data_IF_600769070294
#
_entry.id   IF_600769070294
#
_cell.length_a   1.000
_cell.length_b   1.000
_cell.length_c   1.000
_cell.angle_alpha   90.00
_cell.angle_beta   90.00
_cell.angle_gamma   90.00
#
_symmetry.space_group_name_H-M   'P 1'
#
loop_
_entity.id
_entity.type
_entity.pdbx_description
1 polymer ?
#
# COMPACT_ATOMS: atom_id res chain seq x y z
N UNK A 1 -30.74 3.51 29.43
CA UNK A 1 -30.88 2.77 28.46
C UNK A 1 -28.93 1.81 29.11
N UNK A 2 -28.96 0.70 28.32
CA UNK A 2 -27.71 -0.19 28.79
C UNK A 2 -27.10 0.02 27.26
N UNK A 3 -25.92 0.68 27.49
CA UNK A 3 -24.94 0.15 26.34
C UNK A 3 -24.70 -1.53 25.45
N UNK A 4 -25.11 -1.82 24.78
CA UNK A 4 -24.99 -3.50 24.02
C UNK A 4 -24.97 -3.12 22.65
N UNK A 5 -25.71 -2.20 21.55
CA UNK A 5 -25.99 -2.58 20.63
C UNK A 5 -25.27 -1.95 19.58
N UNK A 6 -23.83 -2.22 19.67
CA UNK A 6 -23.24 -1.74 18.57
C UNK A 6 -22.41 -3.28 17.96
N UNK A 7 -22.82 -4.53 18.43
CA UNK A 7 -22.47 -5.73 17.60
C UNK A 7 -23.19 -6.17 17.58
N UNK A 8 -23.52 -6.32 16.03
CA UNK A 8 -24.64 -7.36 15.10
C UNK A 8 -23.86 -8.73 14.57
N UNK A 9 -24.68 -9.82 15.63
CA UNK A 9 -23.73 -10.92 15.44
C UNK A 9 -23.98 -11.67 14.30
N UNK A 10 -22.63 -12.31 13.33
CA UNK A 10 -23.07 -12.54 11.86
C UNK A 10 -23.57 -14.20 12.18
N UNK A 11 -24.32 -14.56 10.60
CA UNK A 11 -24.99 -15.82 11.06
C UNK A 11 -24.08 -17.02 10.93
N UNK A 12 -24.88 -17.93 11.65
CA UNK A 12 -23.84 -18.83 12.31
C UNK A 12 -23.41 -20.12 10.84
N UNK A 13 -23.45 -19.77 9.64
CA UNK A 13 -23.47 -20.86 8.56
C UNK A 13 -21.39 -20.11 8.16
N UNK A 14 -20.98 -19.59 9.10
CA UNK A 14 -19.44 -19.05 8.73
C UNK A 14 -18.42 -19.46 9.33
N UNK A 15 -18.33 -20.61 9.92
CA UNK A 15 -17.16 -20.55 11.23
C UNK A 15 -16.78 -22.41 11.38
N UNK A 16 -15.97 -22.55 11.50
CA UNK A 16 -15.05 -23.64 11.99
C UNK A 16 -15.28 -23.59 13.57
N UNK A 17 -15.24 -25.08 13.85
CA UNK A 17 -15.37 -25.20 15.75
C UNK A 17 -13.68 -24.40 16.08
N UNK A 18 -12.68 -24.29 15.52
CA UNK A 18 -11.71 -23.65 16.20
C UNK A 18 -12.05 -22.38 16.19
N UNK A 19 -12.75 -21.48 15.26
CA UNK A 19 -13.32 -19.82 15.40
C UNK A 19 -14.48 -19.50 16.78
N UNK A 20 -15.08 -20.61 16.87
CA UNK A 20 -16.34 -20.71 17.64
C UNK A 20 -15.32 -20.30 19.10
N UNK A 21 -14.48 -21.15 19.22
CA UNK A 21 -13.44 -21.00 20.35
C UNK A 21 -12.74 -19.69 20.65
N UNK A 22 -12.23 -19.28 19.76
CA UNK A 22 -11.50 -17.61 19.41
C UNK A 22 -12.89 -16.53 20.14
N UNK A 23 -13.82 -16.81 19.62
CA UNK A 23 -14.93 -15.69 20.42
C UNK A 23 -15.20 -15.98 21.47
N UNK A 24 -15.77 -17.45 22.11
CA UNK A 24 -15.94 -17.84 23.49
C UNK A 24 -14.29 -17.27 24.50
N UNK A 25 -13.35 -17.44 24.04
CA UNK A 25 -12.28 -16.17 24.83
C UNK A 25 -12.44 -14.86 24.82
N UNK A 26 -12.76 -14.64 23.32
CA UNK A 26 -13.04 -13.13 23.56
C UNK A 26 -14.06 -12.69 24.28
N UNK A 27 -15.24 -13.19 24.39
CA UNK A 27 -16.13 -12.95 24.92
C UNK A 27 -15.41 -13.10 26.76
N UNK A 28 -15.27 -14.23 26.97
CA UNK A 28 -14.48 -14.01 28.41
C UNK A 28 -13.41 -13.46 28.92
N UNK A 29 -12.56 -12.59 27.98
CA UNK A 29 -11.94 -12.04 28.27
C UNK A 29 -12.41 -10.53 28.44
N UNK A 30 -13.31 -9.93 27.79
CA UNK A 30 -13.39 -8.38 27.34
C UNK A 30 -14.69 -8.53 28.95
N UNK A 31 -15.03 -9.31 29.27
CA UNK A 31 -15.97 -9.20 30.78
C UNK A 31 -15.02 -8.64 31.72
N UNK A 32 -13.59 -8.76 31.75
CA UNK A 32 -12.88 -8.45 33.15
C UNK A 32 -11.85 -7.15 32.67
N UNK A 33 -11.98 -6.63 31.98
CA UNK A 33 -11.03 -5.06 31.98
C UNK A 33 -12.16 -3.61 31.64
N UNK A 34 -12.71 -3.45 32.87
CA UNK A 34 -13.12 -2.58 33.46
C UNK A 34 -12.76 -2.18 34.64
N UNK A 35 -11.18 -1.46 34.72
CA UNK A 35 -10.52 -1.11 35.92
C UNK A 35 -9.19 -0.99 35.78
N UNK A 36 -8.60 0.10 35.10
CA UNK A 36 -7.02 -0.08 35.68
C UNK A 36 -6.40 -0.01 35.13
N UNK A 37 -5.61 0.40 33.91
CA UNK A 37 -4.51 0.18 32.82
C UNK A 37 -4.25 1.53 32.98
N UNK A 38 -3.94 2.30 33.99
CA UNK A 38 -2.53 3.53 34.17
C UNK A 38 -1.35 2.82 33.87
N UNK A 39 -0.48 3.00 32.57
CA UNK A 39 0.31 2.57 32.31
C UNK A 39 1.34 3.66 33.00
N UNK A 40 2.48 3.15 33.74
CA UNK A 40 3.31 4.42 34.97
C UNK A 40 3.99 4.90 34.10
N UNK A 41 4.83 4.88 32.92
CA UNK A 41 5.48 6.15 32.13
C UNK A 41 4.64 6.73 31.07
N UNK A 42 4.60 7.68 30.13
CA UNK A 42 4.32 8.57 29.17
C UNK A 42 5.34 7.84 27.72
N UNK A 43 4.71 7.12 27.09
CA UNK A 43 5.36 7.07 26.19
C UNK A 43 5.62 8.16 25.07
N UNK A 44 6.89 8.76 24.80
CA UNK A 44 7.29 9.86 23.60
C UNK A 44 7.27 8.99 22.03
N UNK A 45 6.07 9.56 21.37
CA UNK A 45 6.30 9.52 19.73
C UNK A 45 5.95 10.25 19.07
N UNK A 46 6.60 10.41 17.50
CA UNK A 46 6.66 10.85 16.70
C UNK A 46 5.68 10.37 15.48
N UNK A 47 4.26 11.25 14.99
CA UNK A 47 3.96 10.84 14.34
C UNK A 47 3.87 11.61 12.68
N UNK A 48 4.00 11.32 11.22
CA UNK A 48 4.48 11.86 9.98
C UNK A 48 3.47 12.41 9.65
N UNK A 49 2.36 12.92 10.69
CA UNK A 49 1.14 13.35 10.06
C UNK A 49 0.18 14.38 11.12
N UNK A 50 -0.13 15.49 10.73
CA UNK A 50 -1.65 15.74 11.75
C UNK A 50 -2.67 14.60 11.94
N UNK A 51 -2.70 15.06 13.43
CA UNK A 51 -3.55 14.21 14.09
C UNK A 51 -5.12 15.02 14.36
N UNK A 52 -6.40 14.42 14.44
CA UNK A 52 -7.57 15.35 14.68
C UNK A 52 -7.67 15.50 15.64
N UNK A 53 -8.21 15.92 16.51
CA UNK A 53 -8.87 16.50 18.11
C UNK A 53 -9.24 15.01 18.86
N UNK A 54 -9.98 14.00 18.45
CA UNK A 54 -10.39 13.12 18.83
C UNK A 54 -9.17 11.64 18.82
N UNK A 55 -8.32 11.89 17.59
CA UNK A 55 -7.10 10.82 17.91
C UNK A 55 -6.26 10.74 19.00
N UNK A 56 -5.78 12.57 19.09
CA UNK A 56 -5.23 13.09 20.33
C UNK A 56 -5.63 13.22 20.93
N UNK A 57 -6.61 13.15 22.24
CA UNK A 57 -7.50 12.70 22.76
C UNK A 57 -7.53 11.37 23.33
N UNK A 58 -7.10 10.51 21.93
CA UNK A 58 -6.96 8.65 22.23
C UNK A 58 -5.54 8.41 22.65
N UNK A 59 -4.82 9.66 21.95
CA UNK A 59 -2.90 9.27 22.30
C UNK A 59 -2.89 9.62 23.70
N UNK A 60 -3.39 10.41 24.66
CA UNK A 60 -3.31 10.72 25.31
C UNK A 60 -3.97 9.86 26.58
N UNK A 61 -5.07 8.98 25.89
CA UNK A 61 -6.02 8.45 26.93
C UNK A 61 -5.28 6.70 26.60
N UNK A 62 -4.11 6.34 26.05
CA UNK A 62 -3.07 5.37 25.74
C UNK A 62 -1.96 5.63 26.44
N UNK A 63 -1.80 6.85 27.27
CA UNK A 63 -0.64 7.32 27.65
C UNK A 63 0.84 7.59 26.48
N UNK A 64 0.19 7.71 25.48
CA UNK A 64 1.29 8.09 24.12
C UNK A 64 1.01 9.82 24.35
N UNK A 65 2.33 10.63 24.37
CA UNK A 65 3.06 11.77 24.10
C UNK A 65 3.56 12.12 23.02
N UNK A 66 2.21 12.83 22.00
CA UNK A 66 2.80 12.55 20.60
C UNK A 66 3.35 14.19 20.17
N UNK A 67 4.50 13.89 19.49
CA UNK A 67 4.40 15.41 18.49
C UNK A 67 3.99 14.85 17.09
N UNK A 68 3.61 15.78 16.60
CA UNK A 68 3.38 15.67 14.99
C UNK A 68 4.47 16.44 14.61
N UNK A 69 5.22 15.51 13.58
CA UNK A 69 5.90 15.95 12.28
C UNK A 69 5.29 15.61 10.86
N UNK A 70 4.25 16.60 10.60
CA UNK A 70 3.95 16.20 8.61
C UNK A 70 4.43 16.01 7.69
N UNK A 71 4.93 15.09 7.40
CA UNK A 71 5.52 14.95 6.17
C UNK A 71 5.43 15.40 4.90
N UNK A 72 4.34 15.79 4.33
CA UNK A 72 3.79 16.46 3.46
C UNK A 72 3.01 17.59 3.52
N UNK A 73 3.01 18.69 2.90
CA UNK A 73 2.16 19.98 2.98
C UNK A 73 1.56 20.38 1.43
N UNK A 74 0.15 20.45 1.76
CA UNK A 74 -0.73 20.63 0.29
C UNK A 74 -0.58 22.08 0.05
N UNK A 75 0.01 22.70 -0.33
CA UNK A 75 0.58 23.94 -0.87
C UNK A 75 -0.64 24.66 -2.34
N UNK A 76 -1.82 25.36 -1.73
CA UNK A 76 -2.88 25.61 -3.16
C UNK A 76 -2.07 27.06 -4.01
N UNK A 77 -2.16 27.23 -5.04
CA UNK A 77 -1.42 27.58 -6.34
C UNK A 77 -2.46 29.08 -6.02
N UNK A 78 -2.20 30.00 -6.56
CA UNK A 78 -2.56 31.31 -6.38
C UNK A 78 -2.83 31.87 -7.69
N UNK A 79 -2.49 31.39 -8.43
CA UNK A 79 -2.49 31.67 -10.22
C UNK A 79 -3.65 31.75 -10.00
N UNK A 80 -4.74 32.26 -10.35
CA UNK A 80 -5.98 32.21 -10.80
C UNK A 80 -6.06 32.99 -12.10
N UNK A 81 -5.14 34.10 -12.80
CA UNK A 81 -5.32 34.46 -14.11
C UNK A 81 -5.64 33.46 -15.02
N UNK A 82 -4.69 32.25 -14.98
CA UNK A 82 -4.20 31.74 -16.14
C UNK A 82 -5.76 30.98 -16.50
N UNK A 83 -6.79 30.87 -14.91
CA UNK A 83 -7.90 29.81 -14.94
C UNK A 83 -9.32 30.57 -15.71
N UNK A 84 -9.03 31.69 -15.07
CA UNK A 84 -9.88 32.69 -15.70
C UNK A 84 -9.70 32.97 -17.34
N UNK A 85 -8.61 33.14 -17.55
CA UNK A 85 -8.66 32.70 -19.33
C UNK A 85 -8.68 31.29 -19.70
N UNK A 86 -8.53 30.39 -19.76
CA UNK A 86 -9.23 29.00 -19.89
C UNK A 86 -10.46 29.05 -19.70
N UNK A 87 -10.93 29.95 -18.78
CA UNK A 87 -12.94 29.77 -18.73
C UNK A 87 -12.94 30.62 -19.89
N UNK A 88 -12.65 31.70 -20.25
CA UNK A 88 -12.55 32.63 -21.30
C UNK A 88 -12.69 32.39 -22.42
N UNK A 89 -11.70 31.14 -22.90
CA UNK A 89 -11.32 30.69 -23.88
C UNK A 89 -12.53 29.36 -24.59
N UNK A 90 -13.11 28.74 -23.59
CA UNK A 90 -13.84 27.89 -23.37
C UNK A 90 -15.29 28.01 -23.82
N UNK A 91 -15.78 27.02 -24.86
CA UNK A 91 -16.98 27.69 -24.87
C UNK A 91 -18.43 27.40 -23.81
N UNK A 92 -18.06 25.97 -23.83
CA UNK A 92 -18.80 25.36 -22.65
C UNK A 92 -17.85 24.67 -21.88
N UNK A 93 -17.72 24.04 -20.37
CA UNK A 93 -17.17 23.54 -19.69
C UNK A 93 -18.05 22.65 -18.55
N UNK A 94 -17.62 21.90 -18.45
CA UNK A 94 -18.08 21.18 -16.98
C UNK A 94 -16.68 20.68 -16.32
N UNK A 95 -17.05 20.22 -15.08
CA UNK A 95 -16.00 20.11 -13.99
C UNK A 95 -15.79 18.69 -13.46
N UNK A 96 -14.44 18.35 -13.33
CA UNK A 96 -13.88 17.09 -12.79
C UNK A 96 -13.41 17.35 -11.38
N UNK A 97 -13.31 16.74 -10.49
CA UNK A 97 -12.45 16.87 -9.14
C UNK A 97 -12.29 14.81 -9.19
N UNK A 98 -10.67 15.12 -8.65
CA UNK A 98 -10.31 13.53 -8.53
C UNK A 98 -9.58 13.71 -7.12
N UNK A 99 -10.05 14.93 -6.09
CA UNK A 99 -9.53 14.97 -5.01
C UNK A 99 -10.53 15.93 -4.00
N UNK A 100 -10.73 15.92 -2.58
CA UNK A 100 -11.08 17.24 -1.92
C UNK A 100 -10.10 18.10 -1.88
N UNK A 101 -9.12 17.91 -2.04
CA UNK A 101 -8.13 19.04 -2.16
C UNK A 101 -8.19 19.71 -3.55
N UNK A 102 -7.97 19.13 -4.53
CA UNK A 102 -8.81 19.80 -6.12
C UNK A 102 -10.47 20.74 -5.47
N UNK A 103 -11.32 20.18 -5.16
CA UNK A 103 -12.32 20.99 -4.52
C UNK A 103 -11.79 21.96 -3.75
N UNK A 104 -10.60 21.98 -2.32
CA UNK A 104 -10.47 23.09 -1.45
C UNK A 104 -9.64 23.86 -2.30
N UNK A 105 -8.64 23.70 -3.24
CA UNK A 105 -8.20 24.56 -4.29
C UNK A 105 -8.97 25.61 -5.00
N UNK A 106 -9.88 24.72 -5.81
CA UNK A 106 -11.12 25.68 -6.68
C UNK A 106 -12.03 26.59 -6.05
N UNK A 107 -12.36 25.91 -4.68
CA UNK A 107 -12.93 27.16 -3.98
C UNK A 107 -12.12 28.56 -3.44
N UNK A 108 -10.74 28.40 -3.84
CA UNK A 108 -9.94 29.38 -3.29
C UNK A 108 -9.83 30.63 -4.25
N UNK A 109 -10.06 29.92 -5.50
CA UNK A 109 -9.95 30.76 -6.94
C UNK A 109 -11.60 31.49 -7.27
N UNK A 110 -12.60 30.66 -6.48
CA UNK A 110 -13.77 31.32 -6.58
C UNK A 110 -13.97 32.17 -5.38
N UNK A 111 -13.46 32.31 -4.49
CA UNK A 111 -12.88 33.34 -3.36
C UNK A 111 -12.17 34.37 -3.93
N UNK A 112 -11.46 33.83 -4.11
CA UNK A 112 -10.20 34.93 -5.15
C UNK A 112 -10.64 35.82 -6.27
N UNK A 113 -12.19 35.26 -6.97
CA UNK A 113 -12.64 36.47 -7.60
C UNK A 113 -12.91 36.31 -9.26
N UNK A 114 -12.27 34.77 -9.38
CA UNK A 114 -12.39 33.44 -10.86
C UNK A 114 -13.98 33.67 -10.42
N UNK A 115 -14.70 33.68 -12.15
CA UNK A 115 -16.15 33.33 -11.90
C UNK A 115 -16.44 32.58 -12.87
N UNK A 116 -16.63 31.56 -12.54
CA UNK A 116 -17.32 29.69 -12.88
C UNK A 116 -18.46 30.08 -13.31
N UNK A 117 -18.83 29.27 -14.15
CA UNK A 117 -19.76 29.50 -14.96
C UNK A 117 -21.21 28.91 -14.35
N UNK A 118 -22.39 29.50 -14.34
CA UNK A 118 -23.56 28.99 -13.25
C UNK A 118 -24.56 28.03 -13.95
N UNK A 119 -24.50 26.49 -13.38
CA UNK A 119 -25.23 25.45 -13.97
C UNK A 119 -24.11 24.20 -14.42
N UNK A 120 -23.44 24.58 -14.28
CA UNK A 120 -22.13 23.76 -15.04
C UNK A 120 -21.62 22.48 -14.23
N UNK A 121 -22.68 21.58 -15.01
CA UNK A 121 -22.32 19.64 -14.41
C UNK A 121 -20.87 19.36 -13.95
N UNK A 122 -21.27 18.74 -12.73
CA UNK A 122 -19.97 18.51 -11.80
C UNK A 122 -19.50 17.23 -11.63
N UNK A 123 -18.81 16.81 -11.61
CA UNK A 123 -17.94 15.15 -11.37
C UNK A 123 -17.27 15.05 -10.39
N UNK A 124 -17.48 14.05 -9.36
CA UNK A 124 -16.39 13.73 -8.34
C UNK A 124 -16.01 12.06 -8.32
N UNK A 125 -15.05 11.90 -8.06
CA UNK A 125 -14.37 10.44 -8.57
C UNK A 125 -14.71 9.37 -7.50
N UNK A 126 -15.51 10.45 -5.98
CA UNK A 126 -16.16 9.54 -4.93
C UNK A 126 -16.52 10.34 -4.38
N UNK A 127 -17.27 9.58 -3.19
CA UNK A 127 -18.74 10.38 -2.04
C UNK A 127 -17.42 11.55 -1.11
N UNK A 128 -16.78 11.12 -0.89
CA UNK A 128 -15.81 12.26 0.03
C UNK A 128 -15.95 13.40 -0.46
N UNK A 129 -14.94 13.21 -2.16
CA UNK A 129 -15.35 14.27 -2.80
C UNK A 129 -15.93 15.40 -3.07
N UNK A 130 -17.69 14.40 -3.24
CA UNK A 130 -19.11 15.40 -3.82
C UNK A 130 -19.60 15.79 -2.63
N UNK A 131 -18.75 15.04 -0.95
CA UNK A 131 -19.48 15.93 0.12
C UNK A 131 -18.70 17.10 0.14
N UNK A 132 -17.46 17.17 -0.34
CA UNK A 132 -16.58 18.72 -0.08
C UNK A 132 -17.49 20.12 -0.82
N UNK A 133 -18.18 19.09 -2.18
CA UNK A 133 -18.40 20.20 -3.25
C UNK A 133 -19.64 20.38 -2.76
N UNK A 134 -20.65 19.79 -1.78
CA UNK A 134 -22.02 20.13 -1.52
C UNK A 134 -21.79 21.16 -0.30
N UNK A 135 -20.45 21.21 0.52
CA UNK A 135 -20.21 21.87 1.78
C UNK A 135 -20.29 23.24 0.75
N UNK A 136 -19.26 23.77 -0.25
CA UNK A 136 -19.44 24.76 -1.09
C UNK A 136 -20.76 25.28 -1.92
N UNK A 137 -21.35 24.46 -2.02
CA UNK A 137 -22.75 25.23 -3.08
C UNK A 137 -22.90 24.10 -4.10
N UNK A 138 -22.09 23.00 -4.23
CA UNK A 138 -23.00 22.30 -5.55
C UNK A 138 -23.09 21.08 -4.84
N UNK A 139 -24.75 21.12 -4.84
CA UNK A 139 -25.70 19.90 -4.72
C UNK A 139 -25.90 18.91 -5.69
N UNK A 140 -26.02 19.16 -6.87
CA UNK A 140 -26.10 18.11 -8.24
C UNK A 140 -24.58 17.60 -8.60
N UNK A 141 -24.23 16.71 -7.73
CA UNK A 141 -22.71 16.25 -8.72
C UNK A 141 -23.01 14.66 -8.72
N UNK A 142 -22.48 14.33 -10.11
CA UNK A 142 -22.19 13.12 -10.15
C UNK A 142 -21.13 12.29 -9.82
N UNK A 143 -21.63 11.04 -9.29
CA UNK A 143 -20.24 9.89 -8.86
C UNK A 143 -20.56 8.49 -9.44
N UNK A 144 -19.33 8.18 -9.77
CA UNK A 144 -19.13 6.92 -10.30
C UNK A 144 -19.36 5.74 -9.33
N UNK A 145 -20.12 4.96 -9.83
CA UNK A 145 -19.85 3.45 -9.08
C UNK A 145 -18.32 3.23 -8.36
N UNK A 146 -18.33 2.90 -9.57
CA UNK A 146 -16.02 2.57 -9.51
C UNK A 146 -15.19 4.58 -8.79
N UNK A 147 -15.40 4.16 -7.51
CA UNK A 147 -14.37 5.64 -7.10
C UNK A 147 -13.13 5.51 -7.35
N UNK A 148 -12.64 5.72 -9.00
CA UNK A 148 -11.46 5.93 -8.64
C UNK A 148 -11.49 6.76 -10.40
N UNK A 149 -10.22 7.23 -11.03
CA UNK A 149 -10.03 7.93 -12.12
C UNK A 149 -10.26 7.12 -13.67
N UNK A 150 -10.66 6.19 -13.90
CA UNK A 150 -11.38 4.96 -14.70
C UNK A 150 -13.00 5.19 -14.18
N UNK A 151 -13.52 4.96 -13.28
CA UNK A 151 -14.99 5.37 -12.91
C UNK A 151 -15.03 6.09 -13.68
N UNK A 152 -14.55 7.51 -13.34
CA UNK A 152 -14.94 8.94 -13.37
C UNK A 152 -14.86 9.16 -14.79
N UNK A 153 -13.99 8.76 -15.50
CA UNK A 153 -13.89 8.83 -16.79
C UNK A 153 -14.79 8.44 -17.75
N UNK A 154 -15.54 6.91 -17.49
CA UNK A 154 -16.37 5.94 -18.11
C UNK A 154 -17.42 6.62 -17.74
N UNK A 155 -17.80 7.23 -16.52
CA UNK A 155 -19.06 8.36 -16.35
C UNK A 155 -19.22 9.26 -17.26
N UNK A 156 -18.08 10.42 -17.48
CA UNK A 156 -18.46 11.06 -18.04
C UNK A 156 -18.26 11.24 -19.35
N UNK A 157 -17.66 9.95 -20.21
CA UNK A 157 -17.80 10.08 -21.74
C UNK A 157 -19.64 9.30 -21.81
N UNK A 158 -20.37 8.57 -20.93
CA UNK A 158 -21.62 8.04 -21.04
C UNK A 158 -22.35 8.83 -20.80
N UNK A 159 -22.02 9.93 -20.05
CA UNK A 159 -23.20 11.38 -19.91
C UNK A 159 -22.70 12.19 -21.46
N UNK A 160 -22.05 12.05 -21.99
CA UNK A 160 -21.99 13.31 -23.37
C UNK A 160 -21.94 12.65 -24.48
N UNK A 161 -22.02 10.63 -24.26
CA UNK A 161 -22.97 9.77 -25.44
C UNK A 161 -24.66 10.08 -25.06
N UNK A 162 -24.78 10.54 -23.92
CA UNK A 162 -26.83 11.04 -23.53
C UNK A 162 -26.96 11.95 -23.71
N UNK A 163 -26.26 12.74 -23.13
CA UNK A 163 -26.40 14.02 -23.14
C UNK A 163 -25.97 15.23 -24.54
N UNK A 164 -27.11 15.80 -25.56
CA UNK A 164 -26.27 16.51 -26.60
C UNK A 164 -26.14 17.95 -26.26
N UNK A 165 -26.43 18.05 -24.89
CA UNK A 165 -26.28 19.54 -24.50
C UNK A 165 -24.61 19.50 -24.62
N UNK A 166 -23.98 18.76 -23.82
CA UNK A 166 -22.43 17.94 -23.66
C UNK A 166 -21.73 18.19 -25.07
N UNK A 167 -22.23 18.64 -25.89
CA UNK A 167 -20.93 18.00 -27.42
C UNK A 167 -20.64 19.55 -27.50
N UNK A 168 -19.38 19.35 -27.98
CA UNK A 168 -18.41 20.60 -27.70
C UNK A 168 -17.91 21.26 -26.38
N UNK A 169 -18.20 20.56 -25.55
CA UNK A 169 -17.42 20.92 -24.02
C UNK A 169 -16.45 20.09 -23.54
N UNK A 170 -15.36 21.58 -22.77
CA UNK A 170 -14.33 21.13 -22.16
C UNK A 170 -14.61 20.76 -20.72
N UNK A 171 -14.00 19.60 -20.93
CA UNK A 171 -13.70 19.04 -19.48
C UNK A 171 -12.83 19.57 -18.63
N UNK A 172 -12.83 20.85 -17.11
CA UNK A 172 -12.00 21.11 -16.53
C UNK A 172 -11.66 20.03 -15.14
N UNK A 173 -10.83 19.73 -15.39
CA UNK A 173 -10.32 18.54 -14.10
C UNK A 173 -9.49 19.64 -12.77
N UNK A 174 -10.02 19.73 -12.01
CA UNK A 174 -8.99 20.20 -10.78
C UNK A 174 -8.01 19.23 -9.93
N UNK A 175 -6.71 19.48 -10.26
CA UNK A 175 -6.46 18.54 -9.57
C UNK A 175 -4.97 18.63 -9.28
N UNK A 176 -4.17 17.73 -8.48
CA UNK A 176 -2.90 17.99 -8.26
C UNK A 176 -1.64 17.81 -9.18
N UNK A 177 -0.87 18.38 -8.85
CA UNK A 177 0.69 18.05 -9.56
C UNK A 177 0.82 16.47 -9.27
N UNK A 178 0.50 15.75 -9.10
CA UNK A 178 0.83 14.65 -8.44
C UNK A 178 -0.82 13.82 -9.03
N UNK A 179 -0.55 13.62 -10.17
CA UNK A 179 -2.05 12.77 -10.58
C UNK A 179 -1.79 12.20 -11.15
N UNK A 180 -2.74 10.72 -11.48
CA UNK A 180 -2.92 9.56 -12.56
C UNK A 180 -2.85 10.17 -13.81
N UNK A 181 -2.76 9.36 -14.99
CA UNK A 181 -3.07 10.00 -16.19
C UNK A 181 -4.42 9.19 -16.70
N UNK A 182 -4.97 7.87 -15.95
CA UNK A 182 -5.75 7.39 -16.28
C UNK A 182 -6.76 8.29 -16.98
N UNK A 183 -7.57 9.29 -16.08
CA UNK A 183 -8.55 10.01 -16.75
C UNK A 183 -8.90 10.71 -17.55
N UNK A 184 -7.92 11.43 -17.68
CA UNK A 184 -7.17 12.50 -19.04
C UNK A 184 -7.03 11.14 -20.53
N UNK A 185 -6.24 9.89 -19.97
CA UNK A 185 -6.40 8.87 -21.08
C UNK A 185 -7.63 8.48 -21.91
N UNK A 186 -8.50 8.12 -20.98
CA UNK A 186 -9.53 7.53 -21.40
C UNK A 186 -10.84 8.71 -22.36
N UNK A 187 -10.93 9.78 -21.87
CA UNK A 187 -11.43 11.09 -22.33
C UNK A 187 -10.75 11.30 -23.68
N UNK A 188 -9.45 11.52 -23.39
CA UNK A 188 -8.94 12.36 -24.81
C UNK A 188 -8.90 10.87 -25.86
N UNK A 189 -8.79 9.77 -25.77
CA UNK A 189 -9.06 8.83 -26.86
C UNK A 189 -10.52 8.47 -27.28
N UNK A 190 -11.63 9.48 -26.57
CA UNK A 190 -12.80 9.52 -26.87
C UNK A 190 -13.34 10.65 -27.09
N UNK A 191 -11.84 11.56 -27.67
CA UNK A 191 -12.27 12.55 -28.75
C UNK A 191 -13.39 13.44 -27.22
N UNK A 192 -12.96 13.42 -26.16
CA UNK A 192 -13.38 14.82 -25.47
C UNK A 192 -12.28 15.44 -24.89
N UNK A 193 -12.32 16.70 -25.25
CA UNK A 193 -11.56 17.85 -24.90
C UNK A 193 -11.12 18.20 -23.36
N UNK A 194 -10.31 17.84 -22.57
CA UNK A 194 -9.95 17.97 -21.26
C UNK A 194 -8.43 18.89 -20.78
N UNK A 195 -8.81 19.63 -19.98
CA UNK A 195 -7.86 20.61 -19.38
C UNK A 195 -7.69 20.57 -18.38
N UNK A 196 -6.52 19.77 -17.51
CA UNK A 196 -6.11 20.13 -16.35
C UNK A 196 -5.72 21.20 -15.74
N UNK A 197 -6.48 21.63 -14.90
CA UNK A 197 -6.24 22.62 -14.04
C UNK A 197 -5.93 22.35 -12.17
N UNK A 198 -4.18 22.25 -12.06
CA UNK A 198 -3.29 22.38 -11.37
C UNK A 198 -3.61 23.53 -10.26
N UNK A 199 -4.50 22.77 -9.40
CA UNK A 199 -5.15 23.79 -8.00
C UNK A 199 -3.99 23.73 -6.61
N UNK A 200 -3.19 22.25 -6.74
CA UNK A 200 -2.36 22.36 -5.52
C UNK A 200 -1.22 21.54 -6.18
N UNK A 201 -0.41 21.53 -5.21
CA UNK A 201 0.89 20.95 -5.26
C UNK A 201 1.35 20.11 -4.07
N UNK A 202 1.71 18.80 -4.04
CA UNK A 202 1.66 17.93 -2.65
C UNK A 202 3.81 17.82 -2.69
N UNK A 203 4.19 18.89 -1.81
CA UNK A 203 5.34 19.36 -1.30
C UNK A 203 5.91 17.94 0.08
N UNK A 204 6.73 17.25 -0.01
CA UNK A 204 7.92 16.58 1.13
C UNK A 204 8.55 17.76 2.12
N UNK A 205 8.12 17.67 2.90
CA UNK A 205 8.76 18.52 4.08
C UNK A 205 9.55 18.12 4.61
N UNK A 206 10.54 18.80 4.84
CA UNK A 206 12.25 18.70 5.17
C UNK A 206 11.79 19.19 7.35
N UNK A 207 11.50 17.69 7.45
CA UNK A 207 11.12 17.17 8.97
C UNK A 207 11.98 17.65 10.14
N UNK A 208 11.22 17.97 11.23
CA UNK A 208 11.94 18.10 12.64
C UNK A 208 12.30 16.95 12.71
N UNK A 209 13.69 16.38 12.90
CA UNK A 209 14.09 15.46 13.70
C UNK A 209 13.73 15.69 15.09
N UNK A 210 13.34 15.04 16.03
CA UNK A 210 13.86 15.40 17.62
C UNK A 210 14.87 15.18 18.04
N UNK A 211 14.99 16.33 18.97
CA UNK A 211 16.61 16.35 19.55
C UNK A 211 16.19 15.70 20.84
N UNK A 212 15.24 15.01 21.56
CA UNK A 212 15.16 14.40 22.41
C UNK A 212 14.77 12.61 21.74
N UNK A 213 15.54 11.88 22.44
CA UNK A 213 14.91 10.52 22.53
C UNK A 213 13.71 10.21 22.17
N UNK A 214 12.71 9.57 21.38
CA UNK A 214 11.43 8.69 21.25
C UNK A 214 11.74 7.59 21.45
N UNK A 215 10.45 7.05 22.08
CA UNK A 215 9.88 5.60 22.22
C UNK A 215 9.90 4.74 20.75
N UNK A 216 9.32 5.69 19.96
CA UNK A 216 9.00 5.30 18.56
C UNK A 216 8.05 6.35 17.43
N UNK A 217 8.63 5.85 16.51
CA UNK A 217 8.39 6.83 15.04
C UNK A 217 7.04 5.49 14.14
N UNK A 218 6.01 6.71 13.83
CA UNK A 218 4.87 6.25 13.02
C UNK A 218 4.55 7.11 11.68
N UNK A 219 4.59 5.85 10.65
CA UNK A 219 4.95 6.34 9.12
C UNK A 219 3.11 6.15 8.35
N UNK A 220 2.69 6.88 8.19
CA UNK A 220 1.38 6.94 6.73
C UNK A 220 1.23 6.82 5.89
N UNK A 221 2.52 6.65 5.47
CA UNK A 221 2.88 6.34 3.72
C UNK A 221 4.04 5.99 3.41
N UNK A 222 4.33 5.38 2.27
CA UNK A 222 6.01 5.42 1.48
C UNK A 222 6.11 6.73 1.33
N UNK A 223 5.53 8.06 0.73
CA UNK A 223 6.10 9.33 0.72
C UNK A 223 6.53 9.92 2.41
N UNK A 224 6.04 9.42 3.14
CA UNK A 224 6.23 9.90 4.65
C UNK A 224 7.58 9.30 5.40
N UNK A 225 7.77 8.10 4.41
CA UNK A 225 9.00 7.40 4.56
C UNK A 225 10.38 8.19 4.10
N UNK A 226 10.35 8.53 2.69
CA UNK A 226 10.78 9.49 1.93
C UNK A 226 11.47 10.69 2.89
N UNK A 227 10.29 11.22 2.99
CA UNK A 227 10.46 12.90 3.86
C UNK A 227 11.88 12.39 4.57
N UNK A 228 11.30 11.68 6.08
CA UNK A 228 12.47 11.16 7.08
C UNK A 228 13.69 10.99 6.33
N UNK A 229 13.75 10.67 5.21
CA UNK A 229 15.19 9.89 4.59
C UNK A 229 15.81 11.55 4.29
N UNK A 230 14.95 12.10 3.57
CA UNK A 230 15.62 13.46 3.00
C UNK A 230 16.40 14.07 4.00
N UNK A 231 15.25 14.38 5.01
CA UNK A 231 15.38 15.03 6.69
C UNK A 231 16.66 14.30 7.27
N UNK A 232 17.41 13.38 6.72
CA UNK A 232 18.57 12.60 7.50
C UNK A 232 18.00 12.15 8.81
N UNK A 233 16.70 11.86 8.37
CA UNK A 233 16.20 10.59 10.15
C UNK A 233 16.67 9.67 10.09
N UNK A 234 16.96 8.24 9.07
CA UNK A 234 17.76 7.23 8.97
C UNK A 234 19.36 7.01 9.77
N UNK A 235 19.58 8.86 9.73
CA UNK A 235 21.78 9.06 9.92
C UNK A 235 21.81 8.84 11.59
N UNK A 236 20.77 8.68 11.97
CA UNK A 236 20.55 8.77 13.88
C UNK A 236 21.50 7.65 14.16
N UNK A 237 22.40 7.79 15.37
CA UNK A 237 22.93 6.28 15.81
C UNK A 237 21.87 5.20 16.54
N UNK A 238 21.21 6.05 17.24
CA UNK A 238 19.98 5.04 17.61
C UNK A 238 18.76 5.17 16.54
N UNK A 239 17.87 4.19 16.52
CA UNK A 239 16.67 4.40 16.21
C UNK A 239 15.41 3.95 16.58
N UNK A 240 14.59 4.54 17.15
CA UNK A 240 13.42 4.21 18.08
C UNK A 240 13.06 3.08 17.05
N UNK A 241 12.09 2.50 18.17
CA UNK A 241 10.76 1.66 17.76
C UNK A 241 10.01 2.07 16.37
N UNK A 242 9.96 1.71 15.24
CA UNK A 242 9.72 2.16 13.61
C UNK A 242 8.04 1.31 13.22
N UNK A 243 7.11 2.17 13.40
CA UNK A 243 6.03 1.90 12.71
C UNK A 243 5.21 2.34 11.35
N UNK A 244 4.58 1.28 10.69
CA UNK A 244 4.11 1.18 9.75
C UNK A 244 2.20 1.15 9.76
N UNK A 245 1.44 1.95 8.80
CA UNK A 245 0.05 2.27 8.93
C UNK A 245 -0.21 0.32 8.02
N UNK A 246 0.79 0.34 6.91
CA UNK A 246 0.42 -0.58 6.09
C UNK A 246 1.74 -1.07 5.63
N UNK A 247 1.22 -2.37 4.90
CA UNK A 247 2.28 -3.08 4.18
C UNK A 247 3.44 -1.98 3.12
N UNK A 248 2.76 -1.27 2.44
CA UNK A 248 3.36 -0.66 1.26
C UNK A 248 4.51 0.40 2.47
N UNK A 249 3.79 0.56 3.11
CA UNK A 249 4.87 1.87 4.03
C UNK A 249 6.10 0.87 5.07
N UNK A 250 5.72 -0.24 5.31
CA UNK A 250 6.51 -0.72 6.07
C UNK A 250 7.40 -1.41 4.91
N UNK A 251 7.05 -1.93 3.84
CA UNK A 251 8.10 -2.10 2.98
C UNK A 251 9.11 -1.43 2.31
N UNK A 252 8.83 -0.48 2.28
CA UNK A 252 9.96 1.25 1.89
C UNK A 252 10.15 1.31 3.65
N UNK A 253 10.28 1.38 4.73
CA UNK A 253 10.58 1.72 5.73
C UNK A 253 11.68 0.75 6.15
N UNK A 254 11.21 -0.51 6.06
CA UNK A 254 12.06 -1.56 6.10
C UNK A 254 13.73 -1.76 5.35
N UNK A 255 13.15 -1.35 3.99
CA UNK A 255 14.42 -1.27 2.88
C UNK A 255 15.51 0.25 3.37
N UNK A 256 14.77 1.40 4.34
CA UNK A 256 15.37 2.30 4.59
C UNK A 256 15.86 2.18 5.94
N UNK A 257 15.86 1.72 6.88
CA UNK A 257 15.69 1.63 8.17
C UNK A 257 16.72 0.04 8.44
N UNK A 258 16.66 -0.60 7.69
CA UNK A 258 17.69 -1.94 7.65
C UNK A 258 16.76 -2.96 8.72
N UNK A 259 16.02 -2.43 9.39
CA UNK A 259 15.21 -2.74 10.81
C UNK A 259 14.26 -3.20 10.56
N UNK A 260 13.54 -4.22 11.76
CA UNK A 260 12.26 -4.97 11.63
C UNK A 260 11.32 -3.52 12.42
N UNK A 261 9.79 -3.47 11.38
CA UNK A 261 9.00 -2.75 11.48
C UNK A 261 7.94 -3.07 11.86
N UNK A 262 7.39 -2.48 12.74
CA UNK A 262 5.93 -3.18 12.78
C UNK A 262 5.06 -2.35 12.42
N UNK A 263 4.10 -3.30 11.52
CA UNK A 263 3.28 -3.01 10.80
C UNK A 263 1.52 -2.86 11.53
N UNK A 264 0.31 -2.09 11.54
CA UNK A 264 -0.76 -2.24 11.81
C UNK A 264 -1.62 -2.96 11.25
N UNK A 265 -2.25 -3.67 12.19
CA UNK A 265 -2.63 -4.83 11.61
C UNK A 265 -4.65 -4.24 10.72
N UNK A 266 -4.89 -3.18 10.39
CA UNK A 266 -5.74 -2.27 10.17
C UNK A 266 -5.14 -1.17 9.16
N UNK A 267 -5.15 -0.60 8.13
CA UNK A 267 -4.80 1.19 7.66
C UNK A 267 -5.72 2.28 8.38
N UNK A 268 -6.17 1.72 9.53
CA UNK A 268 -6.54 2.63 10.58
C UNK A 268 -5.99 3.42 11.65
N UNK A 269 -5.99 4.82 11.49
CA UNK A 269 -5.09 5.65 12.77
C UNK A 269 -5.94 5.17 13.97
N UNK A 270 -6.87 4.71 14.54
CA UNK A 270 -7.73 4.88 15.72
C UNK A 270 -6.82 3.31 16.15
N UNK A 271 -6.88 2.08 15.17
CA UNK A 271 -6.10 1.11 15.12
C UNK A 271 -5.00 0.83 15.48
N UNK A 272 -4.21 2.08 14.78
CA UNK A 272 -2.35 2.23 14.38
C UNK A 272 -1.99 2.64 15.83
N UNK A 273 -2.85 3.90 16.73
CA UNK A 273 -2.34 4.36 17.73
C UNK A 273 -2.77 3.09 19.13
N UNK A 274 -3.42 2.49 19.11
CA UNK A 274 -3.91 1.17 20.09
C UNK A 274 -2.71 0.35 19.66
N UNK A 275 -2.34 0.00 18.30
CA UNK A 275 -1.00 -0.98 18.47
C UNK A 275 0.25 -0.29 18.95
N UNK A 276 0.52 0.52 18.78
CA UNK A 276 1.77 1.47 18.92
C UNK A 276 1.85 1.08 20.30
N UNK A 277 0.64 1.54 21.11
CA UNK A 277 0.66 1.64 23.29
C UNK A 277 0.65 0.36 23.18
N UNK A 278 0.12 -0.89 22.79
CA UNK A 278 0.49 -1.75 23.09
C UNK A 278 1.72 -2.18 23.00
N UNK A 279 2.47 -2.60 21.48
CA UNK A 279 4.08 -2.72 21.64
C UNK A 279 4.85 -1.98 22.52
N UNK A 280 4.66 -0.84 22.87
CA UNK A 280 5.84 -0.42 23.56
C UNK A 280 5.28 -0.33 25.17
N UNK A 281 4.11 -0.61 25.30
CA UNK A 281 3.45 -1.47 26.90
C UNK A 281 4.14 -2.75 26.73
N UNK A 282 4.41 -3.73 26.12
CA UNK A 282 5.41 -4.63 26.17
C UNK A 282 6.66 -5.09 26.59
N UNK A 283 7.20 -3.87 25.50
CA UNK A 283 8.64 -3.60 25.38
C UNK A 283 9.21 -3.13 26.83
N UNK A 284 8.35 -2.65 28.17
CA UNK A 284 8.85 -2.08 29.37
C UNK A 284 9.17 -3.19 29.91
N UNK A 285 9.23 -4.42 29.94
CA UNK A 285 8.96 -5.33 31.04
C UNK A 285 9.85 -6.03 30.77
N UNK A 286 10.96 -6.21 30.11
CA UNK A 286 12.12 -7.08 29.64
C UNK A 286 13.31 -6.12 29.99
N UNK A 287 14.18 -7.19 31.22
CA UNK A 287 15.67 -6.64 30.98
C UNK A 287 16.10 -6.76 29.68
N UNK A 288 17.11 -5.72 29.55
CA UNK A 288 18.10 -5.51 28.31
C UNK A 288 18.90 -6.55 28.16
N UNK A 289 18.80 -7.05 27.74
CA UNK A 289 19.81 -8.56 27.46
C UNK A 289 20.65 -7.62 26.50
N UNK A 290 22.23 -7.07 26.22
CA UNK A 290 23.18 -6.89 25.51
C UNK A 290 22.93 -7.33 24.30
N UNK A 291 22.09 -7.11 23.24
CA UNK A 291 22.44 -7.65 21.63
C UNK A 291 23.88 -6.82 21.11
N UNK A 292 24.90 -7.57 21.40
CA UNK A 292 26.13 -7.27 20.76
C UNK A 292 25.50 -6.75 18.98
N UNK A 293 26.93 -6.49 18.37
CA UNK A 293 26.69 -5.81 16.84
C UNK A 293 26.70 -7.15 16.30
N UNK A 294 24.97 -7.63 15.56
CA UNK A 294 25.05 -8.49 14.42
C UNK A 294 26.07 -7.95 13.14
N UNK A 295 27.00 -8.48 13.07
CA UNK A 295 27.98 -8.63 11.74
C UNK A 295 27.06 -8.95 10.46
N UNK A 296 26.71 -8.73 9.80
CA UNK A 296 26.35 -8.92 7.98
C UNK A 296 25.62 -10.07 7.99
N UNK A 297 24.10 -9.45 7.75
CA UNK A 297 23.23 -10.56 7.11
C UNK A 297 23.78 -11.27 5.91
N UNK A 298 24.32 -12.04 5.76
CA UNK A 298 24.67 -12.58 4.68
C UNK A 298 23.58 -13.90 4.51
N UNK A 299 22.67 -13.78 4.00
CA UNK A 299 21.66 -14.91 3.81
C UNK A 299 21.68 -16.72 3.77
N UNK A 300 21.10 -17.19 5.11
CA UNK A 300 21.84 -19.00 4.83
C UNK A 300 21.70 -19.32 3.52
N UNK A 301 22.70 -19.29 2.93
CA UNK A 301 23.29 -20.49 1.49
C UNK A 301 22.41 -21.29 1.14
N UNK A 302 21.97 -21.75 2.14
CA UNK A 302 21.37 -23.48 2.01
C UNK A 302 19.59 -23.59 2.00
N UNK A 303 19.24 -22.74 1.80
CA UNK A 303 17.38 -22.91 2.04
C UNK A 303 17.34 -21.44 0.75
N UNK A 304 17.66 -21.17 -0.33
CA UNK A 304 17.22 -20.56 -1.26
C UNK A 304 17.19 -19.08 -0.38
N UNK A 305 17.95 -18.43 -0.17
CA UNK A 305 18.09 -17.21 0.29
C UNK A 305 16.63 -16.78 1.34
N UNK A 306 16.47 -17.66 1.88
CA UNK A 306 15.29 -17.71 3.26
C UNK A 306 15.56 -16.51 3.71
N UNK A 307 15.06 -15.37 4.20
CA UNK A 307 14.72 -14.48 5.19
C UNK A 307 13.80 -14.57 6.17
N UNK A 308 14.30 -14.80 8.10
CA UNK A 308 14.12 -15.04 8.73
C UNK A 308 12.85 -14.04 9.20
N UNK A 309 13.84 -12.67 8.82
CA UNK A 309 13.11 -11.59 9.66
C UNK A 309 11.77 -10.94 8.89
N UNK A 310 11.84 -11.71 7.72
CA UNK A 310 9.98 -11.65 7.60
C UNK A 310 9.29 -12.46 6.91
N UNK A 311 9.65 -13.79 7.87
CA UNK A 311 8.70 -14.76 8.49
C UNK A 311 7.06 -14.48 9.43
N UNK A 312 7.06 -13.59 9.84
CA UNK A 312 5.77 -13.24 10.66
C UNK A 312 5.27 -12.22 9.64
N UNK A 313 5.39 -11.43 9.18
CA UNK A 313 5.78 -10.24 7.55
C UNK A 313 5.01 -11.51 6.89
N UNK A 314 5.30 -12.40 6.14
CA UNK A 314 4.76 -13.52 5.75
C UNK A 314 3.65 -14.13 5.93
N UNK A 315 3.55 -14.63 7.09
CA UNK A 315 2.85 -15.13 7.96
C UNK A 315 1.43 -14.06 7.92
N UNK A 316 1.14 -13.50 7.91
CA UNK A 316 0.41 -12.05 8.22
C UNK A 316 -0.55 -12.00 6.45
N UNK A 317 0.54 -12.08 5.71
CA UNK A 317 0.37 -12.11 4.14
C UNK A 317 -0.77 -13.21 3.93
N UNK A 318 -0.54 -14.38 4.08
CA UNK A 318 -1.20 -15.87 3.90
C UNK A 318 -2.66 -15.84 4.51
N UNK A 319 -2.42 -14.93 6.10
CA UNK A 319 -4.17 -14.45 6.31
C UNK A 319 -4.73 -13.33 5.93
N UNK A 320 -4.57 -12.69 5.08
CA UNK A 320 -4.86 -11.68 4.01
C UNK A 320 -4.85 -11.53 2.54
N UNK A 321 -4.47 -12.64 2.17
CA UNK A 321 -4.22 -13.05 0.94
C UNK A 321 -5.46 -12.05 0.08
N UNK A 322 -5.56 -11.79 -1.04
CA UNK A 322 -6.37 -10.84 -2.36
C UNK A 322 -7.29 -12.17 -2.85
N UNK A 323 -8.50 -11.97 -3.44
CA UNK A 323 -9.22 -13.06 -4.10
C UNK A 323 -8.99 -13.86 -5.00
N UNK A 324 -7.16 -13.44 -5.56
CA UNK A 324 -6.79 -13.62 -7.16
C UNK A 324 -5.84 -14.71 -6.70
N UNK A 325 -5.43 -14.34 -5.16
CA UNK A 325 -4.21 -15.35 -4.58
C UNK A 325 -4.89 -16.64 -4.29
N UNK A 326 -6.28 -16.28 -3.38
CA UNK A 326 -6.94 -17.14 -2.81
C UNK A 326 -6.76 -18.36 -3.71
N UNK A 327 -7.93 -17.51 -4.88
CA UNK A 327 -8.36 -18.36 -5.84
C UNK A 327 -7.48 -19.35 -6.46
N UNK A 328 -6.29 -18.67 -6.58
CA UNK A 328 -4.97 -19.05 -7.34
C UNK A 328 -4.10 -20.28 -6.79
N UNK A 329 -4.44 -20.39 -5.44
CA UNK A 329 -3.93 -21.17 -4.20
C UNK A 329 -4.64 -22.55 -4.00
N UNK A 330 -6.16 -22.11 -3.98
CA UNK A 330 -6.95 -23.43 -3.60
C UNK A 330 -7.44 -24.12 -4.87
N UNK A 331 -7.50 -23.52 -5.99
CA UNK A 331 -7.91 -24.08 -7.43
C UNK A 331 -6.47 -24.90 -7.99
N UNK A 332 -5.95 -24.43 -7.91
CA UNK A 332 -4.11 -24.64 -8.82
C UNK A 332 -3.15 -25.12 -8.06
N UNK A 333 -2.69 -24.85 -7.13
CA UNK A 333 -1.94 -24.81 -6.03
C UNK A 333 -1.50 -26.10 -4.74
N UNK A 334 -2.84 -25.72 -4.38
CA UNK A 334 -3.36 -26.50 -2.91
C UNK A 334 -3.08 -28.08 -3.24
N UNK A 335 -3.57 -28.77 -4.36
CA UNK A 335 -3.31 -30.58 -4.78
C UNK A 335 -2.39 -30.47 -5.47
N UNK A 336 -1.41 -29.66 -5.70
CA UNK A 336 -0.37 -30.52 -6.27
C UNK A 336 -0.54 -30.97 -8.35
N UNK A 337 -1.74 -30.08 -8.48
CA UNK A 337 -2.12 -30.08 -10.02
C UNK A 337 -0.98 -29.82 -10.95
N UNK A 338 -0.16 -29.38 -10.50
CA UNK A 338 1.36 -28.77 -11.27
C UNK A 338 2.43 -29.84 -10.60
N UNK A 339 2.31 -31.07 -10.40
CA UNK A 339 3.73 -32.18 -10.16
C UNK A 339 4.47 -31.28 -9.27
N UNK A 340 4.79 -30.57 -8.52
CA UNK A 340 5.49 -29.61 -7.85
C UNK A 340 4.43 -28.92 -6.66
N UNK A 341 5.85 -28.96 -5.44
CA UNK A 341 5.12 -27.93 -4.26
C UNK A 341 5.27 -26.27 -4.21
N UNK A 342 4.51 -25.94 -3.99
CA UNK A 342 4.45 -24.30 -4.73
C UNK A 342 3.98 -23.86 -2.92
N UNK A 343 4.96 -22.85 -2.70
CA UNK A 343 5.00 -22.44 -1.02
C UNK A 343 4.04 -20.91 -1.00
N UNK A 344 3.26 -20.24 -0.62
CA UNK A 344 2.32 -19.61 -0.85
C UNK A 344 3.24 -18.25 0.11
N UNK A 345 3.61 -16.94 -0.31
CA UNK A 345 4.01 -15.72 0.47
C UNK A 345 5.07 -16.47 1.66
N UNK A 346 5.97 -16.78 0.65
CA UNK A 346 7.69 -17.26 0.74
C UNK A 346 8.97 -15.97 0.81
N UNK A 347 8.84 -15.53 1.91
CA UNK A 347 10.49 -14.99 1.94
C UNK A 347 11.26 -15.25 1.49
N UNK A 348 11.83 -14.50 0.29
CA UNK A 348 13.17 -15.13 -0.69
C UNK A 348 14.03 -13.34 -0.71
N UNK A 349 15.49 -12.98 -0.04
CA UNK A 349 16.10 -11.90 0.06
C UNK A 349 15.83 -11.10 0.90
N UNK A 350 15.60 -10.19 0.78
CA UNK A 350 14.46 -8.83 0.80
C UNK A 350 12.86 -8.76 0.57
N UNK A 351 12.53 -9.78 -0.06
CA UNK A 351 11.46 -9.73 -0.34
C UNK A 351 10.41 -10.53 -0.41
N UNK A 352 9.35 -10.65 -0.53
CA UNK A 352 8.32 -11.66 -0.55
C UNK A 352 7.36 -12.57 -1.65
N UNK A 353 7.84 -13.35 -1.79
CA UNK A 353 7.39 -13.87 -3.38
C UNK A 353 5.52 -14.48 -2.75
N UNK A 354 4.71 -13.87 -3.69
CA UNK A 354 3.52 -14.73 -3.46
C UNK A 354 3.33 -16.18 -3.46
N UNK A 355 3.94 -16.45 -4.74
CA UNK A 355 4.25 -18.41 -4.90
C UNK A 355 5.54 -18.32 -4.99
N UNK A 356 6.11 -19.52 -4.57
CA UNK A 356 7.55 -19.83 -5.39
C UNK A 356 7.43 -21.66 -4.92
N UNK A 357 7.83 -21.97 -6.17
CA UNK A 357 8.33 -23.33 -6.73
C UNK A 357 10.17 -23.42 -6.20
N UNK A 358 10.13 -24.48 -5.16
CA UNK A 358 11.51 -24.35 -5.03
C UNK A 358 12.01 -25.24 -5.54
N UNK A 359 12.01 -25.96 -6.56
CA UNK A 359 12.74 -27.05 -7.40
C UNK A 359 13.19 -26.30 -9.00
N UNK A 360 12.04 -25.88 -8.87
CA UNK A 360 12.43 -24.50 -10.12
C UNK A 360 13.14 -22.99 -10.39
N UNK A 361 12.84 -22.72 -9.38
CA UNK A 361 13.04 -21.20 -8.58
C UNK A 361 12.20 -20.64 -9.54
N UNK A 362 11.59 -21.00 -9.59
CA UNK A 362 10.32 -20.22 -9.93
C UNK A 362 9.44 -19.52 -8.61
N UNK A 363 9.45 -17.85 -8.92
CA UNK A 363 8.62 -17.25 -8.11
C UNK A 363 7.20 -16.75 -9.40
N UNK A 364 5.92 -16.98 -8.61
CA UNK A 364 4.60 -17.07 -9.18
C UNK A 364 4.08 -15.86 -8.63
N UNK A 365 4.12 -14.08 -9.04
CA UNK A 365 3.45 -13.28 -8.59
C UNK A 365 2.32 -12.37 -8.77
N UNK A 366 1.04 -12.15 -8.22
CA UNK A 366 -0.07 -11.25 -8.44
C UNK A 366 0.26 -10.24 -8.34
N UNK A 367 -0.31 -9.05 -9.45
CA UNK A 367 -0.25 -7.96 -9.90
C UNK A 367 -1.73 -7.37 -9.35
N UNK A 368 -1.56 -7.16 -8.10
CA UNK A 368 -2.85 -6.28 -7.62
C UNK A 368 -2.63 -4.60 -7.86
N UNK A 369 -2.81 -4.20 -9.19
CA UNK A 369 -2.64 -2.71 -9.54
C UNK A 369 -2.55 -1.52 -8.86
N UNK A 370 -1.14 -1.36 -8.44
CA UNK A 370 -0.50 0.09 -7.53
C UNK A 370 -0.01 0.82 -8.55
N UNK A 371 -1.09 1.61 -9.63
CA UNK A 371 -0.95 2.76 -10.71
C UNK A 371 -0.08 3.90 -9.49
N UNK A 372 1.59 3.80 -9.36
CA UNK A 372 2.29 5.60 -9.49
C UNK A 372 3.45 5.03 -10.11
N UNK A 373 3.71 5.61 -11.05
CA UNK A 373 4.70 5.52 -11.73
C UNK A 373 6.34 6.51 -12.13
N UNK A 374 7.01 5.68 -12.55
CA UNK A 374 8.70 6.25 -12.15
C UNK A 374 9.49 5.58 -11.12
N UNK A 375 9.34 5.94 -9.65
CA UNK A 375 10.24 5.35 -9.01
C UNK A 375 9.60 3.56 -8.23
N UNK A 376 8.41 3.79 -8.45
CA UNK A 376 7.92 2.25 -8.29
C UNK A 376 8.65 1.02 -9.33
N UNK A 377 8.45 2.12 -10.73
CA UNK A 377 9.39 0.95 -11.77
C UNK A 377 10.61 1.06 -11.63
N UNK A 378 11.51 1.65 -11.23
CA UNK A 378 13.36 1.15 -11.13
C UNK A 378 12.96 0.65 -9.54
N UNK A 379 11.92 0.72 -8.61
CA UNK A 379 11.82 -0.41 -7.47
C UNK A 379 12.04 -1.90 -7.91
N UNK A 380 10.67 -1.90 -8.59
CA UNK A 380 9.99 -3.32 -9.32
C UNK A 380 11.43 -3.38 -10.40
N UNK A 381 12.02 -3.11 -11.19
CA UNK A 381 13.49 -3.71 -11.88
C UNK A 381 14.40 -4.04 -11.31
N UNK A 382 14.50 -3.16 -10.03
CA UNK A 382 15.47 -3.62 -9.04
C UNK A 382 14.94 -5.00 -8.29
N UNK A 383 14.43 -4.80 -7.54
CA UNK A 383 13.56 -6.45 -6.99
C UNK A 383 13.60 -7.34 -7.78
N UNK A 384 13.11 -7.28 -9.34
CA UNK A 384 13.36 -8.47 -10.50
C UNK A 384 14.92 -8.66 -11.08
N UNK A 385 15.75 -8.06 -11.06
CA UNK A 385 17.19 -7.81 -11.23
C UNK A 385 18.05 -8.74 -10.36
N UNK A 386 17.04 -8.72 -8.50
CA UNK A 386 18.54 -9.05 -7.20
C UNK A 386 17.63 -10.51 -7.51
N UNK A 387 16.68 -11.12 -7.96
CA UNK A 387 15.84 -12.02 -7.51
C UNK A 387 16.11 -12.79 -8.54
N UNK A 388 16.70 -12.64 -9.91
CA UNK A 388 16.78 -12.93 -11.32
C UNK A 388 18.60 -13.17 -11.06
N UNK A 389 19.10 -12.42 -10.67
CA UNK A 389 20.74 -12.84 -10.30
C UNK A 389 21.11 -13.32 -8.98
N UNK A 390 20.08 -13.99 -8.13
CA UNK A 390 19.91 -14.56 -7.07
C UNK A 390 19.35 -15.93 -7.93
N UNK A 391 19.22 -16.11 -9.44
CA UNK A 391 18.91 -17.29 -9.87
C UNK A 391 17.56 -17.83 -9.82
N UNK A 392 16.38 -16.96 -9.61
CA UNK A 392 15.30 -17.07 -9.61
C UNK A 392 14.66 -17.07 -11.22
N UNK A 393 13.61 -17.31 -11.33
CA UNK A 393 12.40 -17.08 -12.50
C UNK A 393 11.83 -16.33 -11.82
N UNK A 394 10.64 -15.71 -12.80
CA UNK A 394 9.63 -14.48 -12.32
C UNK A 394 8.38 -14.45 -13.13
N UNK A 395 7.65 -15.11 -13.13
CA UNK A 395 6.02 -15.13 -13.72
C UNK A 395 4.94 -14.22 -13.11
N UNK A 396 4.77 -13.74 -13.73
CA UNK A 396 3.34 -12.33 -13.19
C UNK A 396 2.26 -12.60 -14.20
N UNK A 397 0.90 -12.29 -13.08
CA UNK A 397 -0.22 -12.31 -13.62
C UNK A 397 -1.25 -11.05 -12.96
N UNK A 398 -1.98 -10.44 -13.85
CA UNK A 398 -2.81 -9.54 -13.08
C UNK A 398 -3.93 -10.47 -11.96
N UNK A 399 -4.16 -9.63 -11.04
CA UNK A 399 -5.83 -9.80 -10.32
C UNK A 399 -7.00 -10.66 -11.13
N UNK A 400 -6.72 -9.22 -12.50
CA UNK A 400 -7.76 -9.78 -13.59
C UNK A 400 -8.07 -11.10 -14.51
N UNK A 401 -6.73 -11.17 -14.71
CA UNK A 401 -6.61 -12.62 -15.53
C UNK A 401 -6.74 -13.61 -14.54
N UNK A 402 -5.74 -13.75 -13.38
CA UNK A 402 -6.47 -14.72 -12.68
C UNK A 402 -8.41 -15.34 -12.31
N UNK A 403 -8.72 -13.75 -12.06
CA UNK A 403 -10.16 -13.89 -11.98
C UNK A 403 -11.19 -14.16 -12.98
N UNK A 404 -10.47 -14.01 -14.01
CA UNK A 404 -11.45 -13.83 -15.75
C UNK A 404 -11.22 -15.10 -16.53
N UNK A 405 -9.99 -15.49 -16.76
CA UNK A 405 -9.74 -16.81 -17.61
C UNK A 405 -7.87 -17.96 -16.15
N UNK A 406 -8.87 -18.07 -15.78
CA UNK A 406 -7.83 -19.42 -15.37
C UNK A 406 -7.18 -20.59 -15.38
N UNK A 407 -7.70 -20.59 -16.68
CA UNK A 407 -7.18 -22.02 -17.38
C UNK A 407 -6.08 -21.10 -18.21
N UNK A 408 -6.20 -20.10 -18.88
CA UNK A 408 -5.09 -19.51 -19.54
C UNK A 408 -3.78 -19.57 -18.39
N UNK A 409 -4.23 -18.82 -17.18
CA UNK A 409 -2.76 -18.64 -16.36
C UNK A 409 -2.31 -19.99 -15.91
N UNK A 410 -2.74 -21.21 -15.53
CA UNK A 410 -2.89 -22.30 -15.45
C UNK A 410 -1.81 -23.35 -16.77
N UNK A 411 -2.63 -22.97 -17.61
CA UNK A 411 -1.34 -23.25 -18.98
C UNK A 411 0.02 -22.29 -19.70
N UNK A 412 -0.24 -21.58 -19.08
CA UNK A 412 0.74 -20.33 -18.83
C UNK A 412 2.08 -21.22 -17.85
N UNK A 413 1.65 -20.85 -16.87
CA UNK A 413 2.22 -21.84 -15.28
C UNK A 413 3.12 -23.07 -15.83
N UNK A 414 2.13 -24.00 -16.70
CA UNK A 414 2.36 -25.38 -16.95
C UNK A 414 4.06 -25.60 -18.09
N UNK A 415 3.31 -24.48 -18.67
CA UNK A 415 4.17 -24.22 -20.20
C UNK A 415 5.62 -23.34 -19.59
N UNK A 416 5.73 -23.06 -18.64
CA UNK A 416 7.01 -22.40 -17.88
C UNK A 416 7.27 -23.75 -16.93
N UNK A 417 6.92 -24.26 -16.34
CA UNK A 417 7.02 -25.49 -15.79
C UNK A 417 7.85 -26.58 -16.57
N UNK A 418 7.40 -26.81 -17.73
CA UNK A 418 7.92 -27.72 -18.69
C UNK A 418 9.23 -27.43 -19.62
N UNK A 419 8.85 -26.26 -19.70
CA UNK A 419 10.58 -25.50 -20.41
C UNK A 419 11.64 -25.33 -19.32
N UNK A 420 11.31 -24.95 -17.93
CA UNK A 420 12.63 -25.50 -16.94
C UNK A 420 12.61 -26.31 -16.49
N UNK A 421 12.03 -27.86 -16.91
CA UNK A 421 12.34 -29.15 -16.75
C UNK A 421 12.90 -29.15 -17.73
N UNK A 422 13.00 -28.86 -18.81
CA UNK A 422 13.76 -29.11 -20.13
C UNK A 422 15.15 -28.58 -20.04
N UNK A 423 15.23 -27.46 -19.30
CA UNK A 423 16.41 -26.37 -19.10
C UNK A 423 17.45 -27.09 -18.22
N UNK A 424 16.88 -28.26 -17.04
CA UNK A 424 17.72 -28.57 -16.10
C UNK A 424 18.08 -30.13 -16.64
N UNK A 425 17.73 -30.72 -17.99
CA UNK A 425 18.12 -32.26 -18.16
C UNK A 425 19.64 -31.88 -18.69
N UNK A 426 20.29 -30.65 -18.97
CA UNK A 426 21.85 -30.60 -19.82
C UNK A 426 22.93 -29.95 -18.43
N UNK A 427 23.03 -30.42 -17.22
CA UNK A 427 23.49 -29.95 -16.20
C UNK A 427 23.81 -31.25 -15.78
N UNK A 428 23.49 -32.45 -16.03
CA UNK A 428 23.69 -33.91 -15.04
C UNK A 428 24.36 -34.71 -16.12
N UNK A 429 26.17 -34.68 -16.17
CA UNK A 429 26.65 -35.77 -17.06
C UNK A 429 27.89 -35.76 -15.58
N UNK A 430 27.61 -37.08 -15.88
CA UNK A 430 28.50 -38.02 -14.50
C UNK A 430 29.74 -37.93 -14.23
N UNK A 431 30.70 -37.53 -13.36
CA UNK A 431 32.43 -37.05 -13.42
C UNK A 431 32.84 -39.11 -14.24
N UNK A 432 33.80 -38.69 -14.93
CA UNK A 432 35.04 -39.74 -16.03
C UNK A 432 34.90 -39.66 -14.51
N UNK A 433 35.70 -41.24 -14.42
CA UNK A 433 36.27 -41.79 -13.32
C UNK A 433 37.46 -41.29 -13.64
N UNK A 434 38.42 -41.07 -12.52
CA UNK A 434 39.47 -40.68 -12.47
C UNK A 434 40.80 -41.98 -12.81
N UNK A 435 41.73 -41.34 -13.70
CA UNK A 435 42.96 -41.86 -14.06
C UNK A 435 44.01 -41.88 -12.91
N UNK A 436 44.55 -44.01 -12.27
CA UNK A 436 45.20 -43.23 -11.37
C UNK A 436 47.08 -43.08 -11.72
N UNK A 437 47.64 -42.09 -10.67
CA UNK A 437 48.79 -41.55 -10.85
C UNK A 437 49.23 -42.80 -9.59
N UNK A 438 50.62 -43.88 -9.72
CA UNK A 438 51.24 -44.43 -9.10
C UNK A 438 52.48 -43.54 -9.58
N UNK A 439 53.37 -42.96 -8.31
CA UNK A 439 54.46 -42.33 -8.76
C UNK A 439 55.61 -43.71 -8.13
N UNK A 440 57.04 -43.47 -8.93
CA UNK A 440 58.33 -43.96 -8.99
C UNK A 440 58.28 -44.33 -7.41
N UNK A 441 59.46 -45.79 -7.71
CA UNK A 441 60.47 -45.56 -6.84
C UNK A 441 61.68 -46.03 -7.20
N UNK A 442 62.74 -45.40 -6.92
CA UNK A 442 64.10 -45.31 -7.53
C UNK A 442 64.68 -44.18 -6.68
#
# INVERSE_FOLDING_TARGET
>A
MKPKDWAVKPPKSFWTREQTSWWKIYESRTSRYKQDLILPNTRNILITRELTNSQRSLADDLGLSVTEEPALTIEFRSNWLSVQRILDESKKVVFAFTSRNGVKGFDQFRQAGVRFPENTPVYAVGGKTAETLKDIGFDDVSVPDQQDGVGLAHLIIDDFLKMPELKDTTVLHFCGDKRRDELRHYLTESEIDIKDIVVYATKLNQMKLPSEPVDGILFYSPSSVQAFRQSGGFRQPELPELFAIGSTTAEELSIESGRHVHISPEPDTVVFLRFVARVLGETGNKPVEECTPLKGAMGDDTNLHYNKSLKELAQKLRNNSTKAEIRLWTELFRGKQTGYTILRQRPVLNYIADFLCKDLKLIIELDGFSHEFEQQWKKDKKRQTELEDAGFKILKFSDDEVMKDLRNVESEIMHWIEKLESNKGDDSSPPLKGESTQGAGG
#
